data_IF_703581864046
#
_entry.id   IF_703581864046
#
_cell.length_a   1.000
_cell.length_b   1.000
_cell.length_c   1.000
_cell.angle_alpha   90.00
_cell.angle_beta   90.00
_cell.angle_gamma   90.00
#
_symmetry.space_group_name_H-M   'P 1'
#
loop_
_entity.id
_entity.type
_entity.pdbx_description
1 polymer ?
#
# COMPACT_ATOMS: atom_id res chain seq x y z
N UNK A 1 -1.40 -19.83 43.96
CA UNK A 1 -2.17 -19.29 45.50
C UNK A 1 -0.58 -20.35 46.14
N UNK A 2 -0.42 -21.19 46.20
CA UNK A 2 0.88 -21.95 46.95
C UNK A 2 2.19 -21.18 46.60
N UNK A 3 2.68 -20.63 45.60
CA UNK A 3 3.71 -20.49 45.17
C UNK A 3 3.73 -19.24 45.97
N UNK A 4 2.70 -18.12 45.93
CA UNK A 4 2.77 -17.00 47.06
C UNK A 4 2.40 -17.13 48.37
N UNK A 5 2.04 -18.22 48.61
CA UNK A 5 2.34 -18.56 50.38
C UNK A 5 3.71 -19.06 50.96
N UNK A 6 4.25 -19.16 49.92
CA UNK A 6 6.13 -19.79 49.83
C UNK A 6 6.69 -18.27 49.79
N UNK A 7 6.78 -17.64 48.67
CA UNK A 7 7.40 -16.09 48.72
C UNK A 7 6.93 -15.54 50.45
N UNK A 8 5.77 -15.29 50.73
CA UNK A 8 5.50 -15.04 52.12
C UNK A 8 6.32 -15.55 53.16
N UNK A 9 6.55 -16.53 53.13
CA UNK A 9 7.51 -17.24 53.85
C UNK A 9 8.69 -17.29 53.71
N UNK A 10 9.30 -16.32 52.85
CA UNK A 10 10.77 -16.21 52.83
C UNK A 10 11.43 -17.42 51.94
N UNK A 11 10.66 -18.25 52.04
CA UNK A 11 11.31 -19.93 51.53
C UNK A 11 11.11 -19.74 49.69
N UNK A 12 12.03 -18.94 49.31
CA UNK A 12 12.62 -18.76 47.61
C UNK A 12 12.85 -19.81 46.83
N UNK A 13 13.27 -20.36 47.35
CA UNK A 13 13.95 -22.02 46.70
C UNK A 13 12.84 -23.17 46.63
N UNK A 14 11.34 -22.74 47.18
CA UNK A 14 10.55 -23.69 47.07
C UNK A 14 9.25 -23.32 46.59
N UNK A 15 9.49 -21.78 46.31
CA UNK A 15 8.49 -21.10 45.84
C UNK A 15 9.36 -21.24 44.19
N UNK A 16 10.29 -20.89 43.43
CA UNK A 16 10.71 -21.13 42.31
C UNK A 16 10.89 -22.83 41.38
N UNK A 17 10.69 -23.62 42.77
CA UNK A 17 10.18 -25.38 42.10
C UNK A 17 9.04 -25.20 41.68
N UNK A 18 8.26 -24.78 42.81
CA UNK A 18 6.84 -25.07 42.39
C UNK A 18 6.65 -24.18 41.32
N UNK A 19 6.59 -23.21 41.07
CA UNK A 19 6.58 -21.99 39.91
C UNK A 19 7.23 -23.15 38.73
N UNK A 20 8.02 -23.64 38.50
CA UNK A 20 9.20 -24.43 37.34
C UNK A 20 8.61 -25.51 37.31
N UNK A 21 7.79 -26.21 38.57
CA UNK A 21 7.41 -27.82 37.83
C UNK A 21 5.58 -27.21 37.31
N UNK A 22 5.24 -26.38 38.16
CA UNK A 22 3.76 -25.75 37.28
C UNK A 22 4.00 -25.24 36.21
N UNK A 23 4.83 -24.78 35.27
CA UNK A 23 5.48 -24.53 34.23
C UNK A 23 5.50 -25.64 33.14
N UNK A 24 6.56 -26.76 33.93
CA UNK A 24 6.73 -27.93 33.00
C UNK A 24 5.80 -29.09 33.20
N UNK A 25 4.98 -28.93 34.25
CA UNK A 25 3.12 -29.75 33.63
C UNK A 25 2.29 -29.04 33.25
N UNK A 26 2.30 -27.76 33.08
CA UNK A 26 1.00 -26.90 32.50
C UNK A 26 1.86 -25.46 31.92
N UNK A 27 2.15 -25.52 30.83
CA UNK A 27 2.56 -24.45 29.97
C UNK A 27 1.57 -23.12 30.02
N UNK A 28 1.00 -22.37 31.07
CA UNK A 28 0.20 -21.55 30.04
C UNK A 28 0.74 -20.29 30.65
N UNK A 29 0.54 -19.15 29.60
CA UNK A 29 1.04 -17.96 28.95
C UNK A 29 0.72 -16.96 31.02
N UNK A 30 -0.06 -17.01 31.70
CA UNK A 30 -0.35 -16.47 32.74
C UNK A 30 0.58 -17.11 34.15
N UNK A 31 1.34 -18.48 33.79
CA UNK A 31 1.94 -18.75 34.77
C UNK A 31 3.56 -18.39 34.13
N UNK A 32 3.95 -18.53 33.10
CA UNK A 32 5.08 -17.35 32.86
C UNK A 32 4.87 -16.13 33.65
N UNK A 33 3.73 -15.25 32.68
CA UNK A 33 3.61 -13.75 33.48
C UNK A 33 4.21 -14.14 35.16
N UNK A 34 3.48 -14.51 35.87
CA UNK A 34 3.51 -14.57 37.16
C UNK A 34 4.91 -14.68 38.12
N UNK A 35 5.44 -16.01 37.19
CA UNK A 35 6.65 -16.17 37.48
C UNK A 35 8.11 -15.62 37.15
N UNK A 36 7.94 -14.47 36.42
CA UNK A 36 8.60 -13.56 35.76
C UNK A 36 8.34 -12.25 36.21
N UNK A 37 7.29 -11.97 37.07
CA UNK A 37 7.08 -10.74 37.69
C UNK A 37 7.38 -11.60 38.69
N UNK A 38 7.50 -11.97 39.38
CA UNK A 38 8.16 -12.63 40.87
C UNK A 38 9.73 -12.48 40.85
N UNK A 39 9.92 -12.83 39.85
CA UNK A 39 11.64 -12.96 39.36
C UNK A 39 11.89 -11.57 39.44
N UNK A 40 11.15 -10.24 38.38
CA UNK A 40 11.89 -8.81 38.31
C UNK A 40 11.49 -8.21 39.71
N UNK A 41 10.70 -8.46 40.66
CA UNK A 41 10.09 -8.36 41.67
C UNK A 41 11.91 -8.79 42.82
N UNK A 42 12.47 -9.59 42.78
CA UNK A 42 13.11 -10.63 43.26
C UNK A 42 14.76 -9.67 42.54
N UNK A 43 14.28 -8.73 41.70
CA UNK A 43 15.66 -8.43 40.78
C UNK A 43 16.41 -9.23 40.38
N UNK A 44 16.24 -10.42 40.11
CA UNK A 44 16.95 -11.69 39.67
C UNK A 44 16.61 -11.56 37.70
N UNK A 45 17.48 -11.29 37.05
CA UNK A 45 17.39 -10.64 35.67
C UNK A 45 18.16 -11.85 34.79
N UNK A 46 18.92 -12.62 35.47
CA UNK A 46 19.92 -14.03 34.61
C UNK A 46 18.46 -14.81 34.78
N UNK A 47 17.99 -14.82 35.97
CA UNK A 47 16.84 -16.14 35.53
C UNK A 47 14.95 -15.20 34.58
N UNK A 48 15.19 -13.97 34.88
CA UNK A 48 14.16 -13.40 33.64
C UNK A 48 14.60 -14.19 32.42
N UNK A 49 15.76 -13.60 32.16
CA UNK A 49 16.32 -13.59 30.49
C UNK A 49 15.84 -15.59 30.06
N UNK A 50 16.64 -16.49 31.52
CA UNK A 50 16.11 -17.82 30.84
C UNK A 50 14.35 -18.00 30.74
N UNK A 51 14.00 -17.64 31.90
CA UNK A 51 12.50 -17.98 31.61
C UNK A 51 11.95 -17.16 30.30
N UNK A 52 11.98 -15.85 29.91
CA UNK A 52 11.82 -15.30 28.91
C UNK A 52 12.02 -16.33 27.73
N UNK A 53 13.30 -16.88 27.51
CA UNK A 53 13.63 -17.66 26.84
C UNK A 53 12.64 -19.42 26.37
N UNK A 54 12.63 -19.66 27.46
CA UNK A 54 11.77 -20.63 27.62
C UNK A 54 10.56 -19.96 27.35
N UNK A 55 9.66 -18.95 27.31
CA UNK A 55 7.95 -18.62 27.09
C UNK A 55 8.35 -18.24 25.48
N UNK A 56 9.23 -18.00 25.24
CA UNK A 56 9.68 -17.58 23.70
C UNK A 56 9.74 -19.19 22.93
N UNK A 57 10.27 -20.06 23.47
CA UNK A 57 10.31 -20.84 22.58
C UNK A 57 8.81 -21.78 23.09
N UNK A 58 8.09 -21.59 24.05
CA UNK A 58 6.88 -22.42 24.05
C UNK A 58 5.85 -21.49 22.98
N UNK A 59 5.96 -20.20 22.72
CA UNK A 59 4.82 -19.86 22.77
C UNK A 59 5.44 -18.39 21.90
N UNK A 60 6.08 -18.41 20.68
CA UNK A 60 6.68 -17.82 19.61
C UNK A 60 5.56 -16.29 19.08
N UNK A 61 4.63 -16.72 19.09
CA UNK A 61 3.48 -16.34 18.54
C UNK A 61 3.37 -15.39 19.07
N UNK A 62 3.06 -14.99 20.35
CA UNK A 62 2.86 -14.06 21.61
C UNK A 62 3.96 -12.42 21.43
N UNK A 63 3.20 -11.61 20.32
CA UNK A 63 4.06 -10.36 20.18
C UNK A 63 4.18 -9.51 21.83
N UNK A 64 3.12 -9.88 23.05
CA UNK A 64 3.57 -9.17 23.86
C UNK A 64 4.74 -9.44 24.93
N UNK A 65 5.20 -10.98 24.57
CA UNK A 65 5.97 -11.90 25.69
C UNK A 65 7.40 -11.27 24.61
N UNK A 66 7.66 -10.73 23.49
CA UNK A 66 8.72 -10.17 22.75
C UNK A 66 8.97 -8.69 23.34
N UNK A 67 7.99 -7.78 23.15
CA UNK A 67 7.87 -6.25 24.10
C UNK A 67 8.67 -6.51 25.24
N UNK A 68 7.43 -7.30 25.92
CA UNK A 68 8.34 -7.26 27.57
C UNK A 68 9.51 -7.48 27.69
N UNK A 69 10.03 -8.66 26.89
CA UNK A 69 11.39 -8.70 27.01
C UNK A 69 12.40 -8.56 26.82
N UNK A 70 12.10 -7.40 25.58
CA UNK A 70 13.53 -6.24 25.02
C UNK A 70 12.58 -4.87 26.45
N UNK A 71 11.28 -4.49 26.78
CA UNK A 71 11.62 -3.35 27.63
C UNK A 71 12.53 -4.08 29.15
N UNK A 72 12.71 -5.14 29.36
CA UNK A 72 13.19 -5.50 30.38
C UNK A 72 14.78 -5.65 30.06
N UNK A 73 15.53 -5.44 28.81
CA UNK A 73 16.83 -5.48 28.77
C UNK A 73 17.14 -4.14 28.11
N UNK A 74 16.02 -3.51 27.89
CA UNK A 74 16.37 -1.66 27.86
C UNK A 74 16.38 -1.10 29.50
N UNK A 75 15.50 -1.42 30.60
CA UNK A 75 15.76 -1.12 31.69
C UNK A 75 17.08 -1.71 32.07
N UNK A 76 17.61 -2.41 31.47
CA UNK A 76 18.95 -2.83 32.33
C UNK A 76 19.88 -1.83 31.22
N UNK A 77 19.37 -1.44 30.57
CA UNK A 77 20.82 -0.61 29.30
C UNK A 77 21.42 -1.29 28.37
N UNK A 78 21.09 -2.74 28.29
CA UNK A 78 21.40 -3.18 27.81
C UNK A 78 20.54 -2.90 25.87
N UNK A 79 21.15 -1.69 25.30
CA UNK A 79 20.50 -1.51 24.16
C UNK A 79 20.43 -2.64 23.03
N UNK A 80 21.67 -3.31 22.71
CA UNK A 80 21.51 -4.06 21.64
C UNK A 80 21.35 -5.34 21.85
N UNK A 81 21.17 -5.87 22.97
CA UNK A 81 20.02 -7.09 23.11
C UNK A 81 18.63 -6.71 22.91
N UNK A 82 18.31 -5.75 23.54
CA UNK A 82 16.72 -5.21 22.82
C UNK A 82 16.83 -4.98 21.45
N UNK A 83 17.54 -4.58 20.86
CA UNK A 83 17.71 -4.69 19.81
C UNK A 83 17.64 -6.27 18.54
N UNK A 84 18.63 -6.77 19.34
CA UNK A 84 18.76 -8.35 18.42
C UNK A 84 17.06 -8.67 18.79
N UNK A 85 16.93 -8.51 20.70
CA UNK A 85 15.37 -9.18 20.17
C UNK A 85 14.34 -8.89 19.25
N UNK A 86 14.22 -7.50 19.21
CA UNK A 86 13.22 -6.56 18.24
C UNK A 86 13.53 -7.23 16.88
N UNK A 87 14.90 -7.80 16.57
CA UNK A 87 14.73 -7.91 15.12
C UNK A 87 14.77 -9.28 14.95
N UNK A 88 14.50 -10.10 15.69
CA UNK A 88 14.22 -11.86 16.20
C UNK A 88 13.01 -11.62 15.55
N UNK A 89 12.09 -11.08 16.57
CA UNK A 89 10.96 -11.08 17.10
C UNK A 89 9.70 -10.59 15.55
N UNK A 90 10.89 -9.54 14.68
CA UNK A 90 10.27 -8.86 13.40
C UNK A 90 10.44 -9.76 12.01
N UNK A 91 11.17 -11.06 12.47
CA UNK A 91 11.47 -11.97 11.64
C UNK A 91 10.71 -13.17 11.43
N UNK A 92 9.93 -12.94 12.74
CA UNK A 92 8.75 -14.24 13.21
C UNK A 92 7.63 -13.95 11.84
N UNK A 93 7.21 -15.22 11.25
CA UNK A 93 5.87 -15.68 9.84
C UNK A 93 4.56 -15.14 10.82
N UNK A 94 4.39 -16.08 12.26
CA UNK A 94 2.95 -16.22 12.91
C UNK A 94 3.19 -15.04 14.12
N UNK A 95 2.39 -13.88 13.92
CA UNK A 95 2.89 -12.80 14.87
C UNK A 95 1.36 -12.53 15.19
N UNK A 96 0.93 -13.16 16.41
CA UNK A 96 -0.53 -12.28 16.67
C UNK A 96 -0.81 -10.94 16.55
N UNK A 97 -0.02 -10.06 17.36
CA UNK A 97 -0.36 -8.92 16.43
C UNK A 97 0.72 -8.28 16.21
N UNK A 98 1.35 -8.36 14.86
CA UNK A 98 2.66 -7.11 14.04
C UNK A 98 2.55 -6.24 14.35
N UNK A 99 1.75 -5.58 14.11
CA UNK A 99 1.71 -4.48 14.21
C UNK A 99 2.28 -3.34 15.64
N UNK A 100 1.61 -4.46 17.11
CA UNK A 100 1.78 -3.61 18.27
C UNK A 100 3.54 -4.20 18.43
N UNK A 101 3.80 -5.48 17.90
CA UNK A 101 5.54 -5.06 18.04
C UNK A 101 6.00 -4.10 17.26
N UNK A 102 5.83 -3.96 16.13
CA UNK A 102 6.54 -2.94 15.49
C UNK A 102 6.31 -1.30 15.50
N UNK A 103 5.25 -1.16 16.23
CA UNK A 103 4.73 0.35 16.97
C UNK A 103 5.83 0.09 17.89
N UNK A 104 5.76 -0.67 19.15
CA UNK A 104 6.84 -0.74 20.02
C UNK A 104 8.55 -0.71 20.36
N UNK A 105 8.67 -1.21 18.64
CA UNK A 105 10.38 -0.99 18.43
C UNK A 105 10.37 0.40 17.80
N UNK A 106 9.98 0.74 17.08
CA UNK A 106 9.84 2.24 16.43
C UNK A 106 9.72 3.08 17.73
N UNK A 107 8.98 3.19 18.76
CA UNK A 107 9.29 3.72 20.14
C UNK A 107 10.19 3.29 20.64
N UNK A 108 11.00 2.42 20.49
CA UNK A 108 12.34 2.06 21.49
C UNK A 108 13.39 2.83 20.60
N UNK A 109 13.34 2.68 19.36
CA UNK A 109 14.22 3.06 18.54
C UNK A 109 14.36 5.16 18.55
N UNK A 110 13.11 5.41 18.09
CA UNK A 110 13.01 7.09 18.63
C UNK A 110 13.73 7.10 20.70
N UNK A 111 13.16 6.09 21.16
CA UNK A 111 13.67 6.74 22.31
C UNK A 111 15.13 6.46 22.59
N UNK A 112 15.77 5.61 21.85
CA UNK A 112 17.34 5.96 21.66
C UNK A 112 17.85 7.17 20.92
N UNK A 113 17.21 7.58 20.29
CA UNK A 113 17.31 8.86 19.41
C UNK A 113 18.02 8.27 18.38
N UNK A 114 18.25 7.33 17.79
CA UNK A 114 18.48 6.31 16.35
C UNK A 114 17.42 6.80 15.41
N UNK A 115 17.07 7.73 15.32
CA UNK A 115 16.36 8.28 14.03
C UNK A 115 16.41 7.72 12.32
N UNK A 116 17.82 7.53 12.43
CA UNK A 116 18.25 6.64 10.89
C UNK A 116 17.61 5.36 10.86
N UNK A 117 17.38 4.42 11.89
CA UNK A 117 17.26 2.87 12.28
C UNK A 117 15.41 3.64 12.11
N UNK A 118 15.33 4.36 12.60
CA UNK A 118 13.41 4.23 13.06
C UNK A 118 13.05 4.66 11.55
N UNK A 119 13.48 5.28 10.29
CA UNK A 119 13.36 5.44 9.29
C UNK A 119 13.14 4.20 8.06
N UNK A 120 14.10 3.21 8.78
CA UNK A 120 14.36 2.65 8.06
C UNK A 120 13.12 1.08 7.84
N UNK A 121 12.88 0.91 9.51
CA UNK A 121 12.12 0.60 10.60
C UNK A 121 10.83 1.14 9.96
N UNK A 122 10.03 2.02 9.59
CA UNK A 122 9.26 2.72 8.95
C UNK A 122 8.75 1.86 7.23
N UNK A 123 10.03 2.20 6.59
CA UNK A 123 10.00 1.94 5.01
C UNK A 123 10.16 0.67 5.28
N UNK A 124 10.75 -0.43 5.85
CA UNK A 124 10.79 -1.88 5.90
C UNK A 124 8.80 -2.17 6.16
N UNK A 125 8.66 -1.63 7.46
CA UNK A 125 6.30 -1.87 7.61
C UNK A 125 5.61 -1.20 6.45
N UNK A 126 6.07 -0.11 5.86
CA UNK A 126 5.14 0.44 4.44
C UNK A 126 5.64 -0.84 3.61
N UNK A 127 6.25 -1.52 3.39
CA UNK A 127 6.95 -2.10 1.72
C UNK A 127 5.49 -3.84 2.55
N UNK A 128 5.83 -3.83 3.26
CA UNK A 128 4.68 -5.07 3.72
C UNK A 128 3.08 -4.88 4.04
N UNK A 129 3.01 -3.82 4.68
CA UNK A 129 1.82 -3.43 5.20
C UNK A 129 0.71 -2.13 4.33
N UNK A 130 1.61 -1.32 3.49
CA UNK A 130 1.18 0.02 3.27
C UNK A 130 -0.52 0.45 3.80
N UNK A 131 -0.01 0.75 5.18
CA UNK A 131 -1.85 0.93 5.95
C UNK A 131 -1.29 2.89 5.92
N UNK A 132 -2.56 3.20 5.79
CA UNK A 132 -2.59 4.97 6.10
C UNK A 132 -2.33 5.58 7.82
N UNK A 133 -2.38 4.75 8.39
CA UNK A 133 -1.86 5.03 9.91
C UNK A 133 -0.30 4.80 9.92
N UNK A 134 0.47 3.72 9.15
CA UNK A 134 1.69 4.23 9.24
C UNK A 134 2.28 5.31 8.62
N UNK A 135 1.77 5.65 7.27
CA UNK A 135 1.52 6.59 6.46
C UNK A 135 1.79 8.12 8.10
N UNK A 136 1.15 8.51 8.25
CA UNK A 136 0.25 9.35 8.91
C UNK A 136 1.41 9.43 10.26
N UNK A 137 1.74 8.22 10.96
CA UNK A 137 2.77 8.04 11.57
C UNK A 137 4.31 8.68 11.55
N UNK A 138 4.51 7.96 10.10
CA UNK A 138 5.89 8.37 9.86
C UNK A 138 5.56 9.58 9.42
N UNK A 139 4.95 10.26 9.06
CA UNK A 139 5.12 12.30 8.86
C UNK A 139 5.23 12.51 10.40
N UNK A 140 4.34 12.20 11.14
CA UNK A 140 4.23 12.63 12.64
C UNK A 140 5.72 12.39 13.50
N UNK A 141 6.62 11.36 12.89
CA UNK A 141 8.40 11.12 13.35
C UNK A 141 8.95 11.79 12.23
N UNK A 142 8.77 12.23 11.31
CA UNK A 142 9.66 13.45 10.72
C UNK A 142 9.47 15.06 11.68
N UNK A 143 8.74 14.93 11.64
CA UNK A 143 7.65 16.31 12.70
C UNK A 143 8.68 16.20 13.78
N UNK A 144 8.24 15.03 14.55
CA UNK A 144 9.00 14.73 16.11
C UNK A 144 10.82 14.82 16.29
N UNK A 145 11.18 14.84 14.87
CA UNK A 145 12.66 14.94 14.65
C UNK A 145 13.04 16.47 13.37
N UNK A 146 11.76 17.13 13.39
CA UNK A 146 12.42 18.31 13.16
C UNK A 146 12.92 18.84 11.31
N UNK A 147 12.45 17.57 11.17
CA UNK A 147 12.23 17.59 9.30
C UNK A 147 10.99 17.98 8.88
N UNK A 148 10.01 18.99 8.47
CA UNK A 148 9.41 19.57 8.15
C UNK A 148 9.44 19.05 6.67
N UNK A 149 9.93 19.21 5.77
CA UNK A 149 10.44 19.19 4.18
C UNK A 149 10.42 17.58 4.37
N UNK A 150 10.95 16.95 4.87
CA UNK A 150 10.79 15.13 5.08
C UNK A 150 8.87 14.88 5.54
N UNK A 151 8.84 15.54 6.19
CA UNK A 151 7.13 15.39 6.33
C UNK A 151 6.16 15.82 5.33
N UNK A 152 6.64 16.56 4.74
CA UNK A 152 5.66 16.43 3.62
C UNK A 152 6.08 16.04 2.12
N UNK A 153 7.82 15.58 1.91
CA UNK A 153 7.75 14.82 1.01
C UNK A 153 6.86 13.37 1.00
N UNK A 154 7.15 12.64 3.03
CA UNK A 154 6.55 11.57 3.51
C UNK A 154 4.98 11.68 2.48
N UNK A 155 4.12 13.00 2.88
CA UNK A 155 2.73 12.97 2.62
C UNK A 155 2.36 13.00 1.14
N UNK A 156 3.61 13.56 0.02
CA UNK A 156 3.21 13.27 -1.19
C UNK A 156 3.52 11.76 -1.71
N UNK A 157 4.47 11.34 -0.81
CA UNK A 157 4.67 9.86 -1.44
C UNK A 157 3.31 8.84 -1.37
N UNK A 158 2.58 9.44 0.14
CA UNK A 158 1.65 8.55 0.73
C UNK A 158 0.61 8.89 -0.23
N UNK A 159 0.21 10.29 -0.65
CA UNK A 159 -0.75 10.49 -1.76
C UNK A 159 -0.91 9.67 -3.03
N UNK A 160 0.44 9.81 -3.36
CA UNK A 160 0.92 9.03 -4.74
C UNK A 160 0.57 7.16 -4.69
N UNK A 161 0.85 6.45 -3.78
CA UNK A 161 0.97 5.11 -2.92
C UNK A 161 -0.40 4.77 -3.08
N UNK A 162 -1.38 5.64 -2.23
CA UNK A 162 -2.51 5.34 -1.94
C UNK A 162 -3.81 6.00 -2.74
N UNK A 163 -3.18 6.57 -3.65
CA UNK A 163 -4.19 7.09 -4.96
C UNK A 163 -5.03 5.64 -5.27
N UNK A 164 -4.74 4.79 -5.40
CA UNK A 164 -5.30 3.40 -5.47
C UNK A 164 -5.94 2.34 -4.69
N UNK A 165 -5.64 3.17 -3.32
CA UNK A 165 -6.38 2.12 -2.06
C UNK A 165 -7.64 3.26 -2.31
N UNK A 166 -8.33 3.10 -0.86
CA UNK A 166 -9.41 3.03 -0.65
C UNK A 166 -10.08 4.53 -0.35
N UNK A 167 -11.03 5.53 -0.83
CA UNK A 167 -11.54 6.53 -1.07
C UNK A 167 -11.55 7.58 0.54
N UNK A 168 -11.75 6.36 1.53
CA UNK A 168 -11.79 6.92 3.17
C UNK A 168 -10.62 7.17 3.53
N UNK A 169 -9.42 6.35 3.25
CA UNK A 169 -8.10 6.23 3.57
C UNK A 169 -7.62 6.95 2.99
N UNK A 170 -7.79 7.82 1.86
CA UNK A 170 -6.85 8.93 1.26
C UNK A 170 -7.47 10.05 1.94
N UNK A 171 -8.68 9.93 2.05
CA UNK A 171 -9.57 11.03 2.18
C UNK A 171 -9.08 11.76 4.34
N UNK A 172 -8.61 10.83 4.72
CA UNK A 172 -8.32 10.55 6.31
C UNK A 172 -6.55 11.33 6.08
N UNK A 173 -5.49 10.87 4.92
CA UNK A 173 -4.44 11.23 4.63
C UNK A 173 -4.62 12.99 4.29
N UNK A 174 -5.59 13.04 3.46
CA UNK A 174 -5.16 14.30 3.19
C UNK A 174 -5.78 15.25 4.23
N UNK A 175 -6.86 15.08 5.22
CA UNK A 175 -7.35 15.68 6.43
C UNK A 175 -5.66 15.78 7.43
N UNK A 176 -5.16 14.68 7.35
CA UNK A 176 -3.91 15.02 8.48
C UNK A 176 -3.29 15.84 7.53
N UNK A 177 -2.68 15.81 6.05
CA UNK A 177 -1.86 16.76 5.30
C UNK A 177 -2.16 18.22 5.87
N UNK A 178 -3.25 18.69 5.47
CA UNK A 178 -4.19 20.03 5.56
C UNK A 178 -4.02 20.60 6.68
N UNK A 179 -4.53 19.65 8.31
CA UNK A 179 -3.32 19.85 9.47
C UNK A 179 -2.26 20.12 9.84
N UNK A 180 -1.64 19.63 8.88
CA UNK A 180 0.07 19.60 8.98
C UNK A 180 0.67 21.21 8.06
N UNK A 181 0.00 21.27 7.17
CA UNK A 181 0.49 22.33 5.82
C UNK A 181 -0.09 24.06 6.76
N UNK A 182 -1.49 23.74 7.64
CA UNK A 182 -2.07 24.79 8.64
C UNK A 182 -1.27 25.13 9.48
N UNK A 183 -0.17 23.88 10.27
CA UNK A 183 0.25 24.13 10.95
C UNK A 183 1.99 24.85 10.93
N UNK A 184 2.35 24.31 9.92
CA UNK A 184 3.98 24.36 9.66
C UNK A 184 4.15 24.69 8.19
N UNK A 185 3.55 24.89 7.21
CA UNK A 185 3.35 25.39 5.91
C UNK A 185 3.25 26.64 5.88
N UNK A 186 3.22 27.10 4.83
CA UNK A 186 2.59 28.33 3.54
C UNK A 186 1.55 28.01 3.29
N UNK A 187 1.10 30.12 3.11
CA UNK A 187 -0.28 29.76 2.16
C UNK A 187 -0.62 28.85 0.82
N UNK A 188 0.77 28.99 -0.09
CA UNK A 188 0.60 27.87 -1.60
C UNK A 188 0.63 26.56 -0.77
N UNK A 189 1.24 25.91 0.07
CA UNK A 189 1.60 24.41 0.26
C UNK A 189 -0.29 24.38 1.04
N UNK A 190 -0.58 24.92 1.76
CA UNK A 190 -2.22 25.22 2.10
C UNK A 190 -3.29 24.53 0.75
N UNK A 191 -3.12 25.87 -0.48
CA UNK A 191 -3.87 26.12 -1.14
C UNK A 191 -3.95 25.07 -2.18
N UNK A 192 -2.51 24.27 -2.55
CA UNK A 192 -2.00 23.21 -3.02
C UNK A 192 -2.56 22.33 -2.49
N UNK A 193 -2.46 21.62 -1.01
CA UNK A 193 -3.53 20.80 -0.65
C UNK A 193 -4.73 20.84 -0.91
N UNK A 194 -5.20 22.34 -0.62
CA UNK A 194 -6.96 22.46 -0.42
C UNK A 194 -7.77 21.87 -2.31
N UNK A 195 -6.66 21.87 -2.87
CA UNK A 195 -6.80 21.63 -4.47
C UNK A 195 -6.95 20.11 -4.32
N UNK A 196 -6.30 19.45 -3.28
CA UNK A 196 -5.91 17.75 -3.67
C UNK A 196 -7.51 17.55 -2.71
N UNK A 197 -8.61 17.72 -2.03
CA UNK A 197 -9.37 17.89 -1.31
C UNK A 197 -10.52 17.25 -1.71
N UNK A 198 -10.87 15.71 -1.80
CA UNK A 198 -12.56 15.68 -2.33
C UNK A 198 -13.80 16.38 -2.11
N UNK A 199 -14.23 16.49 -2.88
CA UNK A 199 -16.16 16.27 -2.79
C UNK A 199 -16.64 15.50 -2.04
N UNK A 200 -17.33 15.94 -1.55
CA UNK A 200 -18.77 14.84 -0.91
C UNK A 200 -20.06 15.15 -1.69
N UNK A 201 -20.10 13.85 -2.70
CA UNK A 201 -21.25 14.06 -3.54
C UNK A 201 -22.15 13.04 -3.04
N UNK A 202 -23.54 13.39 -3.02
CA UNK A 202 -24.72 12.49 -2.75
C UNK A 202 -24.78 11.78 -3.72
N UNK A 203 -24.89 10.65 -4.19
CA UNK A 203 -25.18 9.45 -5.24
C UNK A 203 -26.48 8.25 -4.27
N UNK A 204 -26.94 7.62 -5.42
CA UNK A 204 -28.09 6.67 -5.20
C UNK A 204 -27.83 5.35 -5.49
N UNK A 205 -27.62 4.17 -4.79
CA UNK A 205 -27.17 2.66 -5.15
C UNK A 205 -28.98 2.04 -5.06
N UNK A 206 -28.79 1.13 -6.15
CA UNK A 206 -30.31 0.92 -6.13
C UNK A 206 -30.01 -0.57 -5.09
N UNK A 207 -30.58 -1.03 -3.91
CA UNK A 207 -30.78 -2.19 -2.96
C UNK A 207 -31.27 -3.18 -3.20
N UNK A 208 -30.67 -4.43 -3.62
CA UNK A 208 -31.55 -5.48 -4.27
C UNK A 208 -31.45 -6.37 -2.90
N UNK A 209 -32.59 -6.79 -2.68
CA UNK A 209 -33.40 -7.60 -1.32
C UNK A 209 -32.60 -9.29 -2.14
N UNK A 210 -32.47 -10.15 -1.15
CA UNK A 210 -32.22 -11.29 -1.26
C UNK A 210 -32.85 -12.63 -2.11
N UNK A 211 -34.10 -11.84 -2.82
CA UNK A 211 -35.32 -12.35 -4.04
C UNK A 211 -34.36 -11.61 -5.17
N UNK A 212 -34.06 -10.95 -5.40
CA UNK A 212 -33.59 -10.45 -6.48
C UNK A 212 -34.85 -9.07 -6.65
N UNK A 213 -35.59 -8.77 -6.01
CA UNK A 213 -36.81 -7.83 -6.07
C UNK A 213 -36.11 -6.16 -6.05
N UNK A 214 -36.37 -5.24 -6.55
CA UNK A 214 -36.27 -4.14 -6.13
C UNK A 214 -36.59 -3.18 -4.89
N UNK A 215 -35.84 -3.58 -3.81
CA UNK A 215 -36.31 -2.64 -2.57
C UNK A 215 -35.76 -1.11 -2.61
N UNK A 216 -35.76 -0.91 -3.16
CA UNK A 216 -35.31 0.90 -3.56
C UNK A 216 -34.07 1.24 -3.70
N UNK A 217 -33.63 2.85 -3.37
CA UNK A 217 -33.03 3.30 -3.79
C UNK A 217 -32.34 3.58 -2.07
N UNK A 218 -30.80 3.44 -1.80
CA UNK A 218 -29.83 4.03 -0.56
C UNK A 218 -29.42 4.96 -0.73
N UNK A 219 -29.26 6.40 -0.35
CA UNK A 219 -28.64 7.54 -0.88
C UNK A 219 -27.23 7.64 0.02
N UNK A 220 -25.73 7.19 -0.48
CA UNK A 220 -24.99 7.30 0.36
C UNK A 220 -23.97 8.14 -0.39
N UNK A 221 -23.26 8.48 0.71
CA UNK A 221 -21.86 10.00 0.09
C UNK A 221 -21.11 9.06 -0.43
N UNK A 222 -20.39 9.51 -1.65
CA UNK A 222 -19.31 9.04 -2.73
C UNK A 222 -18.39 10.14 -2.76
N UNK A 223 -17.27 10.20 -2.47
CA UNK A 223 -15.88 11.06 -2.46
C UNK A 223 -15.35 11.11 -4.26
N UNK A 224 -15.48 12.09 -4.38
CA UNK A 224 -14.55 12.24 -5.69
C UNK A 224 -13.67 13.41 -5.34
N UNK A 225 -12.10 12.54 -5.86
CA UNK A 225 -11.17 13.28 -5.81
C UNK A 225 -11.38 14.01 -7.11
N UNK A 226 -10.58 15.18 -7.44
CA UNK A 226 -10.14 16.02 -8.38
C UNK A 226 -9.53 15.47 -9.77
N UNK A 227 -8.47 14.28 -9.58
CA UNK A 227 -7.49 13.43 -9.81
C UNK A 227 -9.04 12.66 -11.18
N UNK A 228 -9.74 11.75 -10.75
CA UNK A 228 -10.57 11.17 -10.96
C UNK A 228 -11.76 12.02 -11.94
N UNK A 229 -11.79 12.99 -12.00
CA UNK A 229 -13.00 14.02 -12.36
C UNK A 229 -12.24 14.09 -14.21
N UNK A 230 -10.98 14.70 -13.57
CA UNK A 230 -10.01 14.25 -15.18
C UNK A 230 -9.81 13.05 -16.28
N UNK A 231 -9.56 12.07 -15.06
CA UNK A 231 -9.22 11.11 -15.60
C UNK A 231 -10.61 10.33 -16.99
N UNK A 232 -12.26 10.61 -16.02
CA UNK A 232 -13.58 10.14 -16.34
C UNK A 232 -13.85 11.24 -17.56
N UNK A 233 -13.32 12.27 -17.55
CA UNK A 233 -13.38 13.20 -19.00
C UNK A 233 -12.90 12.92 -20.17
N UNK A 234 -11.48 12.34 -20.03
CA UNK A 234 -10.57 11.67 -21.39
C UNK A 234 -11.42 10.42 -21.60
N UNK A 235 -12.12 9.54 -20.69
CA UNK A 235 -12.59 8.35 -21.19
C UNK A 235 -14.40 8.44 -21.59
N UNK A 236 -14.86 9.39 -21.33
CA UNK A 236 -15.66 9.92 -22.15
C UNK A 236 -15.56 10.34 -24.23
N UNK A 237 -14.29 11.09 -23.70
CA UNK A 237 -13.81 11.47 -24.97
C UNK A 237 -13.49 10.39 -26.01
N UNK A 238 -12.99 9.42 -25.54
CA UNK A 238 -12.70 7.82 -25.89
C UNK A 238 -13.85 7.01 -26.59
N UNK A 239 -14.62 6.76 -25.06
CA UNK A 239 -16.14 6.34 -25.90
C UNK A 239 -16.73 6.90 -26.93
N UNK A 240 -16.48 8.14 -26.93
CA UNK A 240 -17.28 8.92 -28.22
C UNK A 240 -16.76 8.68 -29.28
N UNK A 241 -15.43 8.89 -29.22
CA UNK A 241 -14.45 7.95 -30.55
C UNK A 241 -14.74 7.08 -30.77
N UNK A 242 -14.70 5.93 -29.97
CA UNK A 242 -14.77 4.53 -30.47
C UNK A 242 -16.67 4.72 -30.89
N UNK A 243 -17.68 5.65 -30.34
CA UNK A 243 -18.88 4.79 -31.14
C UNK A 243 -18.83 5.89 -32.81
N UNK A 244 -18.03 7.04 -32.86
CA UNK A 244 -17.84 7.63 -33.76
C UNK A 244 -17.55 6.62 -35.15
N UNK A 245 -16.31 5.81 -34.81
CA UNK A 245 -15.64 4.66 -35.60
C UNK A 245 -16.49 3.76 -35.74
N UNK A 246 -17.45 3.56 -34.92
CA UNK A 246 -18.68 2.45 -35.20
C UNK A 246 -19.41 2.93 -36.12
N UNK A 247 -19.80 3.73 -36.04
CA UNK A 247 -20.96 4.95 -36.91
C UNK A 247 -19.80 4.72 -37.97
N UNK A 248 -19.01 5.36 -38.55
CA UNK A 248 -18.20 5.33 -40.13
C UNK A 248 -18.33 4.06 -40.14
N UNK A 249 -17.41 2.84 -39.42
CA UNK A 249 -18.12 1.34 -39.71
C UNK A 249 -18.97 0.78 -40.38
N UNK A 250 -20.06 0.97 -39.79
CA UNK A 250 -21.58 0.92 -40.15
C UNK A 250 -22.47 1.57 -41.41
N UNK A 251 -21.89 2.84 -41.46
CA UNK A 251 -22.11 3.88 -42.55
C UNK A 251 -21.24 2.77 -43.85
N UNK A 252 -20.32 2.76 -43.81
CA UNK A 252 -19.35 2.10 -45.15
C UNK A 252 -20.09 0.39 -45.07
N UNK A 253 -20.45 -0.40 -44.23
CA UNK A 253 -21.31 -1.29 -44.60
C UNK A 253 -22.29 -1.34 -45.31
N UNK A 254 -22.83 -0.56 -44.55
CA UNK A 254 -24.50 -0.03 -45.17
C UNK A 254 -24.58 0.54 -46.37
N UNK A 255 -23.20 1.07 -46.89
CA UNK A 255 -22.74 1.40 -48.92
C UNK A 255 -22.52 0.43 -49.42
N UNK A 256 -22.09 -0.26 -48.89
CA UNK A 256 -21.61 -1.71 -49.45
C UNK A 256 -22.43 -2.73 -49.87
N UNK A 257 -23.33 -2.73 -48.45
CA UNK A 257 -24.89 -3.49 -48.76
C UNK A 257 -25.65 -2.45 -49.83
N UNK A 258 -26.27 -1.38 -50.25
CA UNK A 258 -27.00 -0.52 -50.96
C UNK A 258 -26.02 -0.72 -52.08
N UNK A 259 -24.74 -1.16 -52.33
CA UNK A 259 -24.04 -1.69 -53.95
C UNK A 259 -24.12 -2.75 -54.50
N UNK A 260 -24.14 -3.71 -53.54
CA UNK A 260 -25.01 -5.45 -53.42
C UNK A 260 -25.71 -5.21 -54.00
N UNK A 261 -27.35 -4.59 -53.63
CA UNK A 261 -28.66 -4.60 -53.93
C UNK A 261 -28.63 -4.10 -55.42
N UNK A 262 -27.74 -2.81 -55.26
CA UNK A 262 -28.10 -2.46 -57.16
C UNK A 262 -27.02 -3.15 -58.17
N UNK A 263 -26.29 -4.39 -58.05
CA UNK A 263 -26.00 -5.10 -58.79
C UNK A 263 -26.78 -6.58 -59.33
N UNK A 264 -27.98 -6.65 -59.03
CA UNK A 264 -28.60 -7.90 -58.95
C UNK A 264 -29.66 -7.15 -61.01
N UNK A 265 -29.74 -5.69 -60.97
CA UNK A 265 -30.76 -5.46 -61.88
C UNK A 265 -29.96 -4.28 -63.14
N UNK A 266 -28.89 -5.35 -63.48
CA UNK A 266 -29.30 -4.86 -64.98
C UNK A 266 -27.85 -5.99 -65.96
N UNK A 267 -28.90 -6.59 -66.62
CA UNK A 267 -28.36 -7.48 -67.69
C UNK A 267 -28.01 -6.86 -68.82
N UNK A 268 -26.62 -7.04 -68.99
CA UNK A 268 -25.93 -6.58 -70.61
C UNK A 268 -26.82 -6.29 -71.83
N UNK A 269 -26.18 -5.03 -72.83
CA UNK A 269 -25.77 -5.34 -73.78
C UNK A 269 -24.99 -4.42 -74.55
N UNK A 270 -23.64 -5.05 -75.22
CA UNK A 270 -22.43 -4.40 -76.21
C UNK A 270 -23.43 -3.14 -77.50
N UNK A 271 -22.52 -2.45 -77.17
CA UNK A 271 -21.16 -2.26 -78.32
C UNK A 271 -20.65 -0.52 -78.51
N UNK A 272 -19.35 -0.73 -79.33
CA UNK A 272 -18.40 0.19 -78.90
C UNK A 272 -18.30 1.28 -80.11
N UNK A 273 -18.09 2.55 -80.19
CA UNK A 273 -17.13 3.46 -81.32
C UNK A 273 -16.16 4.61 -80.13
N UNK A 274 -14.94 4.16 -80.92
CA UNK A 274 -13.72 5.39 -81.40
C UNK A 274 -14.57 6.71 -81.47
N UNK A 275 -13.76 8.36 -81.47
CA UNK A 275 -12.32 8.67 -80.91
C UNK A 275 -12.94 10.15 -80.24
N UNK A 276 -11.27 10.97 -79.81
CA UNK A 276 -10.39 11.63 -80.15
C UNK A 276 -9.65 11.96 -78.54
N UNK A 277 -8.45 12.08 -78.88
CA UNK A 277 -7.16 12.62 -78.15
C UNK A 277 -7.56 13.88 -77.96
N UNK A 278 -6.66 14.94 -76.88
CA UNK A 278 -6.16 16.15 -76.61
C UNK A 278 -4.92 16.25 -75.52
N UNK A 279 -3.58 16.26 -75.91
CA UNK A 279 -2.74 16.01 -74.50
C UNK A 279 -2.33 17.37 -73.92
N UNK A 280 -1.77 16.86 -73.09
CA UNK A 280 -0.57 17.42 -72.22
C UNK A 280 0.07 17.30 -71.08
N UNK A 281 0.94 16.33 -70.63
CA UNK A 281 2.35 16.24 -70.83
C UNK A 281 3.09 17.42 -70.15
N UNK A 282 3.73 17.68 -68.71
CA UNK A 282 4.71 16.57 -68.47
C UNK A 282 4.87 17.06 -66.61
N UNK A 283 5.84 16.38 -66.27
CA UNK A 283 7.03 16.34 -65.91
C UNK A 283 7.38 15.21 -65.05
N UNK A 284 8.33 14.22 -65.28
CA UNK A 284 9.90 13.77 -64.79
C UNK A 284 9.44 12.67 -63.41
N UNK A 285 9.92 11.43 -64.29
CA UNK A 285 10.39 10.06 -63.78
C UNK A 285 11.13 10.30 -62.37
N UNK A 286 11.50 9.10 -61.94
CA UNK A 286 12.84 8.24 -61.72
C UNK A 286 12.47 7.29 -60.61
N UNK A 287 12.70 6.08 -61.89
CA UNK A 287 12.89 4.71 -61.27
C UNK A 287 14.09 4.46 -60.41
N UNK A 288 13.98 3.60 -59.17
CA UNK A 288 15.71 2.43 -59.72
C UNK A 288 15.23 1.89 -58.31
N UNK A 289 15.20 0.30 -59.17
CA UNK A 289 15.62 -1.03 -58.52
C UNK A 289 14.98 -1.67 -56.92
N UNK A 290 14.72 -2.84 -57.09
CA UNK A 290 15.35 -3.80 -55.87
C UNK A 290 16.66 -3.94 -55.71
N UNK A 291 16.96 -4.73 -54.09
CA UNK A 291 17.41 -5.81 -53.81
C UNK A 291 17.28 -6.28 -52.16
N UNK A 292 16.87 -7.23 -52.09
CA UNK A 292 17.58 -7.69 -51.12
C UNK A 292 18.18 -7.97 -49.91
N UNK A 293 18.06 -7.65 -48.74
CA UNK A 293 18.55 -8.93 -47.42
C UNK A 293 19.89 -8.31 -46.95
N UNK A 294 20.62 -8.61 -45.98
CA UNK A 294 20.39 -8.84 -44.45
C UNK A 294 21.36 -8.47 -43.47
N UNK A 295 21.09 -8.68 -42.26
CA UNK A 295 22.05 -9.02 -40.82
C UNK A 295 23.16 -8.34 -41.65
N UNK A 296 24.24 -7.93 -39.97
CA UNK A 296 23.86 -7.52 -38.57
C UNK A 296 25.52 -7.11 -38.24
N UNK A 297 25.07 -6.62 -36.83
CA UNK A 297 26.55 -6.71 -35.77
C UNK A 297 27.56 -5.05 -36.18
N UNK A 298 27.63 -4.39 -34.88
CA UNK A 298 28.77 -4.39 -34.09
C UNK A 298 29.95 -3.51 -35.03
N UNK A 299 29.73 -2.59 -33.88
CA UNK A 299 31.33 -1.60 -32.98
C UNK A 299 32.61 -1.58 -33.98
N UNK A 300 33.16 -0.60 -34.20
CA UNK A 300 34.24 0.33 -32.94
C UNK A 300 35.01 1.10 -33.86
N UNK A 301 34.74 2.00 -32.88
CA UNK A 301 36.09 2.83 -32.42
C UNK A 301 36.55 3.66 -33.50
N UNK A 302 36.84 5.16 -32.81
CA UNK A 302 38.25 5.97 -32.73
C UNK A 302 38.03 6.84 -33.90
N UNK A 303 37.49 8.45 -32.81
CA UNK A 303 38.52 9.39 -33.23
C UNK A 303 38.37 10.26 -31.84
#
# INVERSE_FOLDING_TARGET
MFAYFEVRQLRLSDARKIMGNAIGMCPRNKLFRNYIDLELQLREFDRCRILYGKFLEYAPENSNTWIKFAEMETLLGDVDRARAIFALAVQQPALDMPEVLWKAYIDFEVSQEEYGRARQLYSSLLERTNHIKVWISLAEFELLVGDVNGARKTYERANRNLASSEKEERLLLLESWMLFETKYGDEDSVTAVSRLMPKKVKRRRQIQTEDGVDAGWEEYFDYVFPDEQTSKGSMKLFEAARRWKEKLTQVALSIEKDADKNVEDSDIKDEPTEREMKVREDDSDTDISTSSSSSSDSDSKSS
#
